data_IF_995123157124
#
_entry.id   IF_995123157124
#
_cell.length_a   1.000
_cell.length_b   1.000
_cell.length_c   1.000
_cell.angle_alpha   90.00
_cell.angle_beta   90.00
_cell.angle_gamma   90.00
#
_symmetry.space_group_name_H-M   'P 1'
#
loop_
_entity.id
_entity.type
_entity.pdbx_description
1 polymer ?
#
# COMPACT_ATOMS: atom_id res chain seq x y z
N UNK A 1 10.47 9.86 -7.06
CA UNK A 1 9.24 9.92 -7.80
C UNK A 1 8.22 9.30 -6.53
N UNK A 2 7.04 9.97 -6.38
CA UNK A 2 6.09 9.76 -5.28
C UNK A 2 5.14 9.17 -6.69
N UNK A 3 4.86 7.82 -7.06
CA UNK A 3 3.78 7.59 -7.85
C UNK A 3 2.47 7.63 -6.81
N UNK A 4 1.30 8.44 -6.85
CA UNK A 4 0.41 8.45 -6.17
C UNK A 4 -0.68 8.08 -7.14
N UNK A 5 -0.85 6.76 -6.70
CA UNK A 5 -1.74 5.63 -6.44
C UNK A 5 -3.47 5.69 -6.60
N UNK A 6 -4.13 5.65 -7.28
CA UNK A 6 -5.66 5.83 -6.77
C UNK A 6 -5.98 4.47 -5.87
N UNK A 7 -6.79 4.84 -4.89
CA UNK A 7 -7.09 3.89 -3.78
C UNK A 7 -7.54 2.78 -4.30
N UNK A 8 -8.20 2.71 -5.56
CA UNK A 8 -8.12 1.11 -5.87
C UNK A 8 -7.44 0.96 -7.70
N UNK A 9 -6.36 -0.04 -7.35
CA UNK A 9 -5.96 0.01 -8.89
C UNK A 9 -6.41 -1.13 -9.64
N UNK A 10 -7.67 -0.96 -10.27
CA UNK A 10 -8.17 -2.25 -10.78
C UNK A 10 -7.94 -1.17 -12.52
N UNK A 11 -7.42 -2.32 -13.49
CA UNK A 11 -7.27 -1.73 -14.98
C UNK A 11 -6.74 -3.56 -15.67
N UNK A 12 -7.80 -4.04 -16.11
CA UNK A 12 -7.44 -4.91 -17.46
C UNK A 12 -6.45 -3.98 -18.88
N UNK A 13 -5.50 -4.33 -18.92
CA UNK A 13 -4.63 -3.41 -20.20
C UNK A 13 -3.95 -1.80 -19.70
N UNK A 14 -4.18 -1.74 -19.09
CA UNK A 14 -3.60 -0.56 -18.75
C UNK A 14 -2.05 -0.53 -19.01
N UNK A 15 -1.91 0.31 -19.79
CA UNK A 15 -0.26 0.88 -20.52
C UNK A 15 0.80 1.47 -19.22
N UNK A 16 1.57 0.80 -19.35
CA UNK A 16 2.57 1.05 -18.34
C UNK A 16 3.30 1.80 -19.22
N UNK A 17 4.45 2.92 -18.57
CA UNK A 17 5.17 3.33 -19.10
C UNK A 17 6.72 2.46 -19.36
N UNK A 18 7.52 2.39 -20.52
CA UNK A 18 8.30 1.10 -20.92
C UNK A 18 9.51 1.12 -19.81
N UNK A 19 9.89 2.82 -19.24
CA UNK A 19 11.10 2.94 -18.00
C UNK A 19 10.71 1.36 -17.09
N UNK A 20 9.19 1.62 -16.93
CA UNK A 20 8.76 1.05 -15.36
C UNK A 20 8.37 -0.41 -15.78
N UNK A 21 8.34 -1.07 -16.95
CA UNK A 21 7.93 -2.35 -17.43
C UNK A 21 9.18 -3.55 -17.18
N UNK A 22 10.54 -2.92 -17.20
CA UNK A 22 11.52 -4.06 -16.79
C UNK A 22 11.48 -4.53 -15.34
N UNK A 23 10.91 -3.60 -14.32
CA UNK A 23 11.22 -3.61 -13.08
C UNK A 23 9.63 -4.81 -13.08
N UNK A 24 8.39 -4.06 -13.65
CA UNK A 24 7.09 -4.95 -13.55
C UNK A 24 7.03 -5.95 -13.76
N UNK A 25 8.19 -6.98 -14.89
CA UNK A 25 8.50 -8.09 -15.65
C UNK A 25 9.12 -9.05 -14.54
N UNK A 26 10.21 -8.20 -13.51
CA UNK A 26 11.23 -9.01 -12.69
C UNK A 26 10.01 -9.37 -11.46
N UNK A 27 9.57 -8.54 -11.15
CA UNK A 27 8.54 -8.68 -10.16
C UNK A 27 7.19 -9.51 -10.05
N UNK A 28 6.68 -9.40 -11.78
CA UNK A 28 5.73 -10.34 -12.32
C UNK A 28 6.52 -12.18 -12.27
N UNK A 29 7.68 -11.64 -12.73
CA UNK A 29 8.20 -13.21 -13.17
C UNK A 29 8.74 -13.47 -11.75
N UNK A 30 8.89 -13.19 -10.46
CA UNK A 30 9.08 -13.58 -8.73
C UNK A 30 7.75 -14.16 -7.94
N UNK A 31 6.53 -13.44 -9.20
CA UNK A 31 5.46 -13.36 -8.23
C UNK A 31 4.88 -12.64 -7.44
N UNK A 32 5.60 -11.80 -7.45
CA UNK A 32 4.76 -10.74 -6.05
C UNK A 32 5.80 -9.29 -6.81
N UNK A 33 4.71 -8.26 -6.10
CA UNK A 33 5.62 -6.87 -6.24
C UNK A 33 5.33 -5.98 -5.00
N UNK A 34 6.72 -5.26 -4.79
CA UNK A 34 6.51 -4.62 -3.78
C UNK A 34 6.04 -3.19 -3.75
N UNK A 35 5.13 -2.90 -2.51
CA UNK A 35 4.74 -1.46 -2.86
C UNK A 35 4.94 -0.69 -1.09
N UNK A 36 5.25 0.02 -1.05
CA UNK A 36 5.14 0.94 -0.01
C UNK A 36 3.86 2.00 0.18
N UNK A 37 3.12 1.89 1.22
CA UNK A 37 1.76 2.49 1.21
C UNK A 37 2.62 3.44 2.45
N UNK A 38 2.33 4.64 1.93
CA UNK A 38 2.34 6.17 2.98
C UNK A 38 0.98 6.58 3.21
N UNK A 39 1.24 7.01 4.49
CA UNK A 39 0.30 7.60 4.89
C UNK A 39 0.49 9.01 5.62
N UNK A 40 -0.09 9.96 4.81
CA UNK A 40 0.25 11.35 5.84
C UNK A 40 -0.80 12.00 6.30
N UNK A 41 -1.16 12.67 7.34
CA UNK A 41 -2.55 12.85 8.27
C UNK A 41 -2.11 13.88 9.19
N UNK A 42 -2.46 14.53 9.66
CA UNK A 42 -2.84 14.92 11.31
C UNK A 42 -3.66 14.28 12.34
N UNK A 43 -3.16 14.51 13.50
CA UNK A 43 -3.82 13.86 14.53
C UNK A 43 -3.81 14.27 16.04
N UNK A 44 -4.82 14.08 16.30
CA UNK A 44 -5.01 15.04 17.65
C UNK A 44 -5.49 13.92 18.78
N UNK A 45 -5.24 14.30 19.88
CA UNK A 45 -4.76 13.29 21.17
C UNK A 45 -6.14 14.38 22.27
N UNK A 46 -6.90 13.30 22.78
CA UNK A 46 -7.63 13.63 23.83
C UNK A 46 -8.00 13.10 24.84
N UNK A 47 -7.50 13.55 26.25
CA UNK A 47 -7.66 13.33 27.24
C UNK A 47 -8.53 13.55 28.53
N UNK A 48 -9.80 13.16 28.84
CA UNK A 48 -10.42 14.28 29.40
C UNK A 48 -11.36 15.14 28.70
N UNK A 49 -11.20 16.41 29.08
CA UNK A 49 -11.36 17.68 28.44
C UNK A 49 -10.20 17.99 27.64
N UNK A 50 -8.90 18.18 27.59
CA UNK A 50 -7.95 18.26 27.32
C UNK A 50 -7.74 18.22 25.61
N UNK A 51 -8.25 18.18 24.57
CA UNK A 51 -7.42 17.85 23.25
C UNK A 51 -6.16 18.79 22.78
N UNK A 52 -5.46 18.27 22.48
CA UNK A 52 -3.88 18.36 22.24
C UNK A 52 -4.07 19.65 20.73
N UNK A 53 -2.98 20.17 20.75
CA UNK A 53 -2.70 20.62 19.27
C UNK A 53 -2.26 19.59 18.17
N UNK A 54 -2.53 19.57 16.48
CA UNK A 54 -2.40 18.93 15.47
C UNK A 54 -0.67 18.48 15.26
N UNK A 55 -0.25 17.23 15.67
CA UNK A 55 0.59 16.85 15.18
C UNK A 55 0.70 16.28 13.70
N UNK A 56 2.08 15.63 13.65
CA UNK A 56 2.01 15.21 11.57
C UNK A 56 2.16 13.63 12.04
N UNK A 57 1.33 12.85 11.58
CA UNK A 57 1.28 11.86 11.41
C UNK A 57 2.02 10.84 10.65
N UNK A 58 3.02 10.24 10.08
CA UNK A 58 3.47 9.98 9.12
C UNK A 58 3.78 8.09 8.85
N UNK A 59 3.12 7.36 8.51
CA UNK A 59 3.21 5.91 8.25
C UNK A 59 3.62 5.57 7.00
N UNK A 60 4.52 4.54 7.26
CA UNK A 60 5.30 3.94 5.67
C UNK A 60 5.00 2.48 6.18
N UNK A 61 4.45 1.92 5.11
CA UNK A 61 4.00 0.19 5.38
C UNK A 61 4.68 -0.54 4.28
N UNK A 62 5.71 -1.00 3.94
CA UNK A 62 6.19 -1.86 2.96
C UNK A 62 5.13 -2.74 3.53
N UNK A 63 5.23 -3.48 1.73
CA UNK A 63 4.12 -4.96 1.72
C UNK A 63 4.64 -5.09 0.25
N UNK A 64 4.64 -6.79 0.48
CA UNK A 64 4.72 -7.32 -0.74
C UNK A 64 3.00 -7.96 -1.24
N UNK A 65 2.79 -8.10 -2.53
CA UNK A 65 1.36 -8.14 -3.22
C UNK A 65 1.49 -9.81 -3.82
N UNK A 66 1.59 -10.38 -4.05
CA UNK A 66 1.38 -11.62 -4.37
C UNK A 66 0.75 -11.44 -5.80
N UNK A 67 1.15 -11.99 -6.90
CA UNK A 67 0.50 -11.56 -8.27
C UNK A 67 -0.24 -13.63 -8.33
N UNK A 68 -1.43 -13.52 -8.84
CA UNK A 68 -2.15 -14.88 -9.37
C UNK A 68 -2.39 -15.48 -7.79
N UNK A 69 -2.93 -16.91 -8.12
CA UNK A 69 -3.21 -17.70 -6.68
C UNK A 69 -2.40 -17.76 -5.80
N UNK A 70 -1.52 -17.53 -6.05
CA UNK A 70 -0.08 -17.78 -5.12
C UNK A 70 -0.16 -17.21 -3.78
N UNK A 71 -1.19 -16.27 -3.38
CA UNK A 71 -0.56 -15.49 -2.49
C UNK A 71 -1.72 -16.10 -1.31
N UNK A 72 -0.70 -15.46 -0.08
CA UNK A 72 -1.77 -15.00 0.96
C UNK A 72 -2.83 -14.43 1.67
N UNK A 73 -3.43 -13.73 -0.11
CA UNK A 73 -4.20 -12.83 0.03
C UNK A 73 -5.87 -13.52 0.65
N UNK A 74 -6.26 -13.00 1.31
CA UNK A 74 -7.82 -13.45 1.39
C UNK A 74 -9.17 -12.84 0.27
N UNK A 75 -8.98 -13.23 -0.61
CA UNK A 75 -10.47 -13.22 -1.51
C UNK A 75 -11.24 -12.84 -0.81
N UNK A 76 -12.30 -11.58 -1.19
CA UNK A 76 -13.01 -10.56 0.14
C UNK A 76 -14.71 -10.49 -0.60
N UNK A 77 -14.02 -11.47 -2.20
CA UNK A 77 -15.23 -11.41 -2.86
C UNK A 77 -15.07 -10.03 -4.47
N UNK A 78 -16.11 -9.76 -5.20
CA UNK A 78 -16.01 -8.63 -5.91
C UNK A 78 -14.78 -8.04 -6.01
N UNK A 79 -13.88 -8.89 -6.81
CA UNK A 79 -12.06 -8.37 -7.11
C UNK A 79 -11.61 -8.48 -6.50
N UNK A 80 -11.91 -7.75 -5.09
CA UNK A 80 -11.32 -7.55 -3.34
C UNK A 80 -10.53 -8.89 -3.16
N UNK A 81 -8.82 -8.25 -2.99
CA UNK A 81 -8.18 -9.13 -1.90
C UNK A 81 -7.43 -9.00 -0.85
N UNK A 82 -7.51 -9.39 0.15
CA UNK A 82 -7.14 -8.85 1.17
C UNK A 82 -5.83 -9.08 1.90
N UNK A 83 -4.24 -8.40 1.53
CA UNK A 83 -3.83 -8.94 2.00
C UNK A 83 -3.20 -8.48 3.59
N UNK A 84 -2.66 -9.53 4.02
CA UNK A 84 -2.53 -9.54 5.51
C UNK A 84 -0.58 -8.85 5.49
N UNK A 85 -0.15 -7.32 5.89
CA UNK A 85 1.02 -6.90 6.00
C UNK A 85 1.35 -7.82 6.74
N UNK A 86 2.85 -8.27 5.70
CA UNK A 86 3.77 -9.07 6.22
C UNK A 86 5.24 -8.43 6.98
N UNK A 87 5.03 -7.10 7.26
CA UNK A 87 5.79 -6.41 7.39
C UNK A 87 5.43 -4.86 8.45
N UNK A 88 6.16 -4.91 9.38
CA UNK A 88 5.37 -3.58 10.31
C UNK A 88 5.52 -2.43 9.79
N UNK A 89 4.77 -0.90 9.98
CA UNK A 89 4.73 -0.23 9.55
C UNK A 89 5.31 0.65 10.69
N UNK A 90 6.30 1.36 9.95
CA UNK A 90 7.12 2.72 10.43
C UNK A 90 6.06 4.05 10.72
N UNK A 91 5.81 4.30 12.15
CA UNK A 91 5.01 5.20 12.73
C UNK A 91 5.73 6.33 13.04
N UNK A 92 5.19 8.08 13.09
CA UNK A 92 6.15 8.79 13.09
C UNK A 92 4.96 9.85 13.72
N UNK A 93 5.53 10.85 14.49
CA UNK A 93 3.61 11.68 14.93
C UNK A 93 4.60 12.98 14.91
#
# INVERSE_FOLDING_TARGET
EIDVWSPFVYGTDVPVAPFNFVSLSQDQSNGNFYVNVKIDGRVRWKVGAFISGRYHLHARCPAYISIGNNGNGVNMGENAVKYQLDQRCSVSV
#
